data_IF_958342602928
#
_entry.id   IF_958342602928
#
_cell.length_a   1.000
_cell.length_b   1.000
_cell.length_c   1.000
_cell.angle_alpha   90.00
_cell.angle_beta   90.00
_cell.angle_gamma   90.00
#
_symmetry.space_group_name_H-M   'P 1'
#
loop_
_entity.id
_entity.type
_entity.pdbx_description
1 polymer ?
#
# COMPACT_ATOMS: atom_id res chain seq x y z
N UNK A 1 31.41 56.78 35.70
CA UNK A 1 32.79 56.36 34.96
C UNK A 1 32.72 54.80 33.94
N UNK A 2 32.74 54.72 32.83
CA UNK A 2 32.37 53.65 32.00
C UNK A 2 33.61 52.60 31.91
N UNK A 3 33.46 51.35 32.71
CA UNK A 3 34.33 50.04 32.54
C UNK A 3 33.49 49.20 31.52
N UNK A 4 33.44 49.62 30.35
CA UNK A 4 32.71 48.51 29.00
C UNK A 4 34.08 48.43 27.79
N UNK A 5 35.55 48.71 28.70
CA UNK A 5 36.46 48.44 27.64
C UNK A 5 37.62 47.14 27.21
N UNK A 6 37.04 46.07 27.93
CA UNK A 6 37.42 45.10 28.24
C UNK A 6 36.55 43.79 27.52
N UNK A 7 35.56 44.28 26.50
CA UNK A 7 34.74 43.16 25.95
C UNK A 7 35.36 42.59 24.68
N UNK A 8 35.89 41.54 24.71
CA UNK A 8 36.50 40.82 23.79
C UNK A 8 35.87 40.85 22.17
N UNK A 9 35.61 41.49 21.52
CA UNK A 9 34.32 41.56 20.27
C UNK A 9 34.83 40.41 19.60
N UNK A 10 36.39 40.45 19.49
CA UNK A 10 36.79 39.41 18.57
C UNK A 10 36.71 37.15 19.04
N UNK A 11 36.47 37.70 20.46
CA UNK A 11 36.96 35.97 21.21
C UNK A 11 34.82 36.09 21.44
N UNK A 12 33.96 36.96 21.27
CA UNK A 12 32.50 36.89 20.91
C UNK A 12 32.27 36.27 19.65
N UNK A 13 32.92 37.01 18.64
CA UNK A 13 32.52 36.98 17.41
C UNK A 13 32.67 35.53 17.16
N UNK A 14 34.20 34.61 17.10
CA UNK A 14 34.19 33.75 17.15
C UNK A 14 33.56 32.91 17.41
N UNK A 15 33.38 32.70 18.70
CA UNK A 15 32.53 31.83 19.61
C UNK A 15 31.48 31.79 19.16
N UNK A 16 30.53 32.98 18.43
CA UNK A 16 28.92 32.93 17.79
C UNK A 16 29.63 32.12 16.43
N UNK A 17 30.36 32.30 15.41
CA UNK A 17 30.26 32.07 14.36
C UNK A 17 30.78 30.09 14.50
N UNK A 18 31.36 30.03 15.88
CA UNK A 18 31.98 28.21 15.98
C UNK A 18 30.41 28.24 16.14
N UNK A 19 29.80 28.30 17.02
CA UNK A 19 27.77 28.25 17.30
C UNK A 19 27.33 27.62 15.93
N UNK A 20 27.28 28.38 15.30
CA UNK A 20 26.64 28.45 14.03
C UNK A 20 26.99 27.22 13.23
N UNK A 21 28.22 27.00 13.27
CA UNK A 21 29.19 25.51 12.47
C UNK A 21 29.02 24.75 12.88
N UNK A 22 28.59 24.67 14.45
CA UNK A 22 28.23 23.43 15.44
C UNK A 22 26.94 22.91 15.26
N UNK A 23 26.36 24.04 15.03
CA UNK A 23 24.32 23.72 14.92
C UNK A 23 24.05 23.43 13.15
N UNK A 24 25.04 23.69 12.55
CA UNK A 24 24.72 22.86 10.94
C UNK A 24 25.59 21.63 10.99
N UNK A 25 26.52 21.67 11.63
CA UNK A 25 27.12 20.03 11.38
C UNK A 25 25.82 19.27 12.36
N UNK A 26 25.39 19.71 13.25
CA UNK A 26 24.19 18.63 13.58
C UNK A 26 22.78 18.49 12.84
N UNK A 27 22.74 19.64 12.26
CA UNK A 27 21.66 19.47 10.96
C UNK A 27 21.84 18.29 10.06
N UNK A 28 23.27 19.08 9.46
CA UNK A 28 23.43 17.64 8.49
C UNK A 28 23.70 16.23 8.92
N UNK A 29 24.48 16.22 9.95
CA UNK A 29 24.56 14.89 10.76
C UNK A 29 22.91 14.38 10.76
N UNK A 30 22.38 15.10 11.41
CA UNK A 30 20.87 14.39 11.71
C UNK A 30 20.09 14.11 10.45
N UNK A 31 20.14 14.85 9.34
CA UNK A 31 19.95 14.44 8.10
C UNK A 31 20.37 13.21 7.45
N UNK A 32 22.24 13.17 7.70
CA UNK A 32 22.82 11.88 7.18
C UNK A 32 22.18 10.84 7.90
N UNK A 33 21.73 11.29 9.12
CA UNK A 33 21.86 9.29 9.92
C UNK A 33 20.01 9.40 9.65
N UNK A 34 19.03 10.29 8.93
CA UNK A 34 17.86 9.99 8.68
C UNK A 34 18.03 9.37 7.63
N UNK A 35 18.58 10.06 6.67
CA UNK A 35 18.64 9.05 5.23
C UNK A 35 19.48 8.06 5.32
N UNK A 36 20.43 7.05 6.58
CA UNK A 36 20.58 6.05 6.51
C UNK A 36 19.65 5.31 7.15
N UNK A 37 18.98 5.22 8.38
CA UNK A 37 18.06 5.24 8.94
C UNK A 37 16.36 4.92 7.57
N UNK A 38 16.69 5.84 7.02
CA UNK A 38 15.51 5.65 6.02
C UNK A 38 16.24 4.91 4.72
N UNK A 39 17.04 5.25 4.14
CA UNK A 39 17.66 3.67 3.63
C UNK A 39 16.95 2.32 3.65
N UNK A 40 17.52 2.24 5.34
CA UNK A 40 17.28 0.45 5.61
C UNK A 40 16.05 0.84 6.09
N UNK A 41 15.01 1.43 6.18
CA UNK A 41 13.80 1.28 6.28
C UNK A 41 13.02 1.10 5.27
N UNK A 42 13.25 2.07 4.10
CA UNK A 42 12.60 1.95 2.85
C UNK A 42 12.93 0.82 2.07
N UNK A 43 13.98 0.20 2.28
CA UNK A 43 14.59 -1.19 1.42
C UNK A 43 13.62 -2.01 1.94
N UNK A 44 13.59 -2.34 3.77
CA UNK A 44 13.10 -3.10 4.21
C UNK A 44 11.20 -2.82 3.90
N UNK A 45 10.62 -1.79 3.49
CA UNK A 45 9.22 -1.29 3.31
C UNK A 45 9.00 -1.58 1.75
N UNK A 46 10.28 -1.37 1.03
CA UNK A 46 10.10 -1.73 -0.45
C UNK A 46 9.89 -3.30 -0.49
N UNK A 47 10.78 -3.76 0.47
CA UNK A 47 10.35 -5.71 0.50
C UNK A 47 8.79 -6.17 1.22
N UNK A 48 9.02 -5.15 2.48
CA UNK A 48 7.62 -5.51 3.34
C UNK A 48 6.27 -4.86 3.11
N UNK A 49 6.64 -3.92 2.45
CA UNK A 49 5.04 -3.45 1.94
C UNK A 49 4.56 -4.14 0.77
N UNK A 50 4.31 -5.50 1.78
CA UNK A 50 3.01 -5.99 1.22
C UNK A 50 1.56 -6.23 0.17
N UNK A 51 2.27 -6.61 -0.77
CA UNK A 51 1.60 -6.83 -2.25
C UNK A 51 2.89 -7.51 -3.65
N UNK A 52 3.96 -8.61 -3.15
CA UNK A 52 4.00 -9.24 -3.75
C UNK A 52 3.14 -10.76 -3.70
N UNK A 53 3.59 -11.26 -2.72
CA UNK A 53 2.81 -12.55 -2.21
C UNK A 53 1.07 -12.71 -2.07
N UNK A 54 0.67 -11.80 -1.51
CA UNK A 54 -0.94 -11.15 -1.64
C UNK A 54 -1.40 -11.03 -2.92
N UNK A 55 -0.99 -10.02 -3.66
CA UNK A 55 -1.30 -9.73 -4.59
C UNK A 55 -0.62 -10.73 -5.82
N UNK A 56 0.16 -11.86 -5.69
CA UNK A 56 0.03 -13.33 -6.71
C UNK A 56 -1.00 -14.08 -6.13
N UNK A 57 -1.67 -13.95 -4.79
CA UNK A 57 -2.92 -14.85 -4.82
C UNK A 57 -4.21 -14.70 -4.81
N UNK A 58 -3.97 -13.07 -4.50
CA UNK A 58 -5.40 -12.27 -5.53
C UNK A 58 -5.23 -12.77 -7.03
N UNK A 59 -4.36 -12.38 -8.03
CA UNK A 59 -4.59 -12.69 -8.70
C UNK A 59 -4.38 -14.19 -9.20
N UNK A 60 -4.15 -15.29 -8.92
CA UNK A 60 -4.27 -16.64 -9.05
C UNK A 60 -5.91 -16.93 -8.67
N UNK A 61 -6.58 -16.23 -7.55
CA UNK A 61 -7.39 -16.39 -7.51
C UNK A 61 -8.48 -15.52 -8.34
N UNK A 62 -8.58 -14.58 -8.74
CA UNK A 62 -8.94 -14.35 -10.07
C UNK A 62 -8.91 -14.68 -11.51
N UNK A 63 -7.68 -15.53 -11.79
CA UNK A 63 -7.47 -16.37 -12.80
C UNK A 63 -8.51 -17.18 -12.42
N UNK A 64 -8.42 -18.01 -11.69
CA UNK A 64 -9.38 -19.58 -11.42
C UNK A 64 -10.65 -19.01 -11.71
N UNK A 65 -11.17 -17.84 -11.07
CA UNK A 65 -12.83 -17.59 -11.58
C UNK A 65 -13.68 -16.95 -12.52
N UNK A 66 -11.71 -16.73 -13.38
CA UNK A 66 -12.37 -15.98 -15.53
C UNK A 66 -12.07 -17.42 -16.45
N UNK A 67 -11.48 -17.87 -15.75
CA UNK A 67 -11.29 -18.82 -16.74
C UNK A 67 -12.60 -20.47 -16.87
N UNK A 68 -12.58 -20.68 -17.82
CA UNK A 68 -13.51 -22.23 -18.06
C UNK A 68 -12.37 -23.30 -17.42
N UNK A 69 -13.12 -24.47 -16.99
CA UNK A 69 -11.86 -24.93 -16.44
C UNK A 69 -12.97 -26.60 -16.26
N UNK A 70 -12.16 -27.99 -16.19
CA UNK A 70 -13.21 -29.07 -15.19
C UNK A 70 -12.78 -29.00 -14.11
N UNK A 71 -13.93 -28.97 -12.71
CA UNK A 71 -13.50 -28.80 -11.57
C UNK A 71 -13.29 -30.60 -11.24
N UNK A 72 -14.60 -31.25 -11.98
CA UNK A 72 -14.33 -32.85 -11.27
C UNK A 72 -14.73 -33.65 -12.57
N UNK A 73 -14.02 -34.43 -13.35
CA UNK A 73 -14.51 -34.99 -15.03
C UNK A 73 -15.11 -36.09 -14.50
N UNK A 74 -15.35 -36.67 -13.47
CA UNK A 74 -15.90 -38.12 -13.14
C UNK A 74 -17.84 -37.64 -12.71
N UNK A 75 -17.65 -36.30 -12.13
CA UNK A 75 -18.61 -35.93 -11.58
C UNK A 75 -19.26 -35.12 -13.07
N UNK A 76 -18.71 -35.08 -13.76
CA UNK A 76 -19.16 -33.89 -15.37
C UNK A 76 -19.45 -32.55 -14.93
N UNK A 77 -18.44 -31.97 -13.72
CA UNK A 77 -18.77 -30.37 -12.98
C UNK A 77 -18.11 -29.44 -13.73
N UNK A 78 -18.49 -28.60 -14.14
CA UNK A 78 -17.58 -27.24 -15.29
C UNK A 78 -17.69 -26.56 -14.52
N UNK A 79 -16.61 -25.63 -14.62
CA UNK A 79 -16.51 -23.65 -14.03
C UNK A 79 -16.65 -22.99 -14.81
N UNK A 80 -17.69 -22.53 -14.47
CA UNK A 80 -17.95 -21.64 -15.36
C UNK A 80 -17.26 -19.90 -15.19
N UNK A 81 -16.44 -19.01 -15.47
CA UNK A 81 -16.70 -17.69 -15.08
C UNK A 81 -17.24 -17.05 -14.68
N UNK A 82 -17.15 -16.12 -13.38
CA UNK A 82 -17.79 -15.87 -12.33
C UNK A 82 -18.91 -14.74 -12.92
N UNK A 83 -18.53 -14.25 -13.85
CA UNK A 83 -19.02 -12.78 -14.34
C UNK A 83 -20.51 -13.65 -15.26
N UNK A 84 -19.83 -15.01 -16.10
CA UNK A 84 -21.38 -15.74 -16.79
C UNK A 84 -22.06 -15.97 -15.62
N UNK A 85 -21.62 -16.97 -14.82
CA UNK A 85 -22.68 -17.72 -13.54
C UNK A 85 -23.56 -16.61 -13.08
N UNK A 86 -22.80 -14.94 -12.69
CA UNK A 86 -23.84 -14.30 -11.99
C UNK A 86 -25.21 -13.81 -13.28
N UNK A 87 -24.82 -13.97 -14.63
CA UNK A 87 -25.93 -13.66 -15.74
C UNK A 87 -26.67 -14.19 -15.81
N UNK A 88 -26.13 -15.91 -15.65
CA UNK A 88 -27.14 -16.70 -15.75
C UNK A 88 -28.36 -17.18 -14.51
N UNK A 89 -27.56 -16.81 -12.95
CA UNK A 89 -28.58 -16.79 -11.72
C UNK A 89 -29.32 -16.01 -12.09
N UNK A 90 -29.42 -14.97 -12.54
CA UNK A 90 -30.15 -13.41 -12.63
C UNK A 90 -31.08 -13.71 -13.67
N UNK A 91 -31.01 -14.35 -14.67
CA UNK A 91 -31.63 -14.86 -15.70
C UNK A 91 -32.75 -15.81 -15.81
N UNK A 92 -31.90 -16.70 -14.54
CA UNK A 92 -32.66 -17.75 -13.86
C UNK A 92 -33.78 -17.28 -12.81
N UNK A 93 -33.81 -16.69 -12.21
CA UNK A 93 -34.33 -16.18 -10.93
C UNK A 93 -35.19 -15.22 -11.37
N UNK A 94 -34.86 -14.66 -12.49
CA UNK A 94 -35.89 -13.46 -13.36
C UNK A 94 -37.32 -14.27 -13.85
N UNK A 95 -36.74 -15.53 -14.58
CA UNK A 95 -37.31 -16.07 -15.00
C UNK A 95 -38.43 -17.08 -14.29
N UNK A 96 -37.93 -17.61 -13.21
CA UNK A 96 -38.32 -18.00 -12.23
C UNK A 96 -39.34 -17.18 -11.40
N UNK A 97 -39.39 -16.13 -11.02
CA UNK A 97 -40.24 -15.06 -10.74
C UNK A 97 -41.32 -14.44 -11.79
N UNK A 98 -41.18 -14.73 -13.17
CA UNK A 98 -41.95 -14.52 -14.15
C UNK A 98 -42.95 -15.85 -14.02
N UNK A 99 -42.89 -16.94 -14.07
CA UNK A 99 -43.56 -18.33 -13.93
C UNK A 99 -44.34 -18.58 -12.72
N UNK A 100 -43.89 -18.05 -11.61
CA UNK A 100 -44.41 -18.15 -10.63
C UNK A 100 -45.61 -17.00 -10.60
N UNK A 101 -45.53 -15.91 -11.29
CA UNK A 101 -46.90 -15.15 -11.20
C UNK A 101 -47.61 -15.64 -12.61
N UNK A 102 -47.12 -16.48 -13.56
CA UNK A 102 -48.14 -17.03 -14.56
C UNK A 102 -49.24 -18.03 -14.02
N UNK A 103 -48.46 -18.42 -12.52
CA UNK A 103 -49.00 -19.56 -11.99
C UNK A 103 -50.27 -19.61 -10.93
N UNK A 104 -49.73 -17.87 -10.91
CA UNK A 104 -51.08 -17.50 -9.43
C UNK A 104 -52.84 -16.90 -10.27
N UNK A 105 -52.50 -16.97 -11.70
CA UNK A 105 -53.42 -16.22 -12.54
C UNK A 105 -53.87 -17.26 -13.05
N UNK A 106 -54.11 -18.37 -12.80
CA UNK A 106 -54.94 -19.73 -13.41
C UNK A 106 -55.84 -20.51 -12.30
#
# INVERSE_FOLDING_TARGET
MAKYDDLNVKDIAVAGVASVIIVFVCIVGAQALFFDYRNREDVKKIIDSRNAEYDTIIVEQKTRLKDYGWIDKEKQIVAIPIEEAMQIVVKEEAAKNAKAETADVR
#
